data_IF_778019974939
#
_entry.id   IF_778019974939
#
_cell.length_a   1.000
_cell.length_b   1.000
_cell.length_c   1.000
_cell.angle_alpha   90.00
_cell.angle_beta   90.00
_cell.angle_gamma   90.00
#
_symmetry.space_group_name_H-M   'P 1'
#
loop_
_entity.id
_entity.type
_entity.pdbx_description
1 polymer ?
#
# COMPACT_ATOMS: atom_id res chain seq x y z
N UNK A 1 20.14 -3.92 -18.35
CA UNK A 1 20.61 -2.53 -18.76
C UNK A 1 20.89 -1.86 -20.03
N UNK A 2 21.36 -0.81 -19.81
CA UNK A 2 21.51 -0.26 -21.09
C UNK A 2 20.79 0.39 -22.28
N UNK A 3 19.97 0.21 -21.68
CA UNK A 3 18.34 0.22 -23.06
C UNK A 3 17.55 1.23 -22.71
N UNK A 4 17.21 1.71 -23.71
CA UNK A 4 15.78 2.53 -23.80
C UNK A 4 14.62 2.11 -24.89
N UNK A 5 13.75 1.98 -25.00
CA UNK A 5 13.01 1.47 -26.17
C UNK A 5 12.33 2.67 -27.09
N UNK A 6 12.89 3.68 -26.80
CA UNK A 6 11.94 4.62 -27.69
C UNK A 6 13.10 5.59 -28.30
N UNK A 7 14.44 5.16 -27.95
CA UNK A 7 15.09 6.04 -29.03
C UNK A 7 16.56 5.11 -28.31
N UNK A 8 17.46 5.64 -29.43
CA UNK A 8 19.32 4.48 -29.30
C UNK A 8 20.08 5.27 -28.22
N UNK A 9 20.31 4.68 -27.28
CA UNK A 9 20.93 5.21 -26.16
C UNK A 9 22.62 5.45 -26.42
N UNK A 10 23.00 6.66 -26.17
CA UNK A 10 24.36 6.56 -26.30
C UNK A 10 24.58 6.37 -24.92
N UNK A 11 25.78 5.03 -24.56
CA UNK A 11 25.90 5.28 -23.13
C UNK A 11 26.98 6.14 -22.37
N UNK A 12 26.73 7.45 -21.72
CA UNK A 12 27.82 8.25 -21.18
C UNK A 12 27.64 7.64 -19.55
N UNK A 13 26.40 7.26 -19.13
CA UNK A 13 26.58 6.80 -17.29
C UNK A 13 26.18 5.78 -17.32
N UNK A 14 27.01 4.65 -17.36
CA UNK A 14 27.11 3.15 -16.98
C UNK A 14 25.73 2.79 -15.77
N UNK A 15 26.28 3.21 -14.93
CA UNK A 15 25.50 3.12 -13.67
C UNK A 15 24.64 4.03 -13.34
N UNK A 16 24.90 5.27 -13.17
CA UNK A 16 23.55 6.72 -13.08
C UNK A 16 22.55 6.29 -13.98
N UNK A 17 22.83 6.12 -15.18
CA UNK A 17 21.61 5.71 -16.22
C UNK A 17 20.76 5.01 -16.38
N UNK A 18 21.17 3.67 -15.25
CA UNK A 18 20.65 2.31 -15.03
C UNK A 18 20.07 2.62 -13.53
N UNK A 19 19.83 3.60 -12.84
CA UNK A 19 18.96 3.74 -11.52
C UNK A 19 17.43 4.40 -11.91
N UNK A 20 16.72 3.53 -11.36
CA UNK A 20 15.55 3.58 -11.36
C UNK A 20 14.70 4.10 -10.04
N UNK A 21 13.64 4.65 -9.85
CA UNK A 21 13.01 5.00 -8.57
C UNK A 21 12.31 3.70 -7.90
N UNK A 22 13.03 3.33 -6.65
CA UNK A 22 11.71 2.45 -6.15
C UNK A 22 11.35 2.66 -5.35
N UNK A 23 9.86 3.10 -4.73
CA UNK A 23 8.83 2.92 -4.01
C UNK A 23 8.20 1.65 -3.22
N UNK A 24 8.62 0.51 -3.41
CA UNK A 24 7.89 -0.78 -2.77
C UNK A 24 8.78 -1.91 -2.75
N UNK A 25 8.89 -2.45 -4.06
CA UNK A 25 10.24 -3.15 -4.05
C UNK A 25 11.08 -3.40 -5.39
N UNK A 26 11.90 -3.89 -5.22
CA UNK A 26 13.14 -4.16 -6.56
C UNK A 26 13.05 -5.81 -6.63
N UNK A 27 12.96 -6.21 -7.87
CA UNK A 27 12.88 -7.95 -8.25
C UNK A 27 13.77 -8.23 -9.35
N UNK A 28 14.03 -9.49 -9.14
CA UNK A 28 14.51 -10.10 -10.11
C UNK A 28 14.25 -11.77 -10.62
N UNK A 29 14.50 -12.48 -11.57
CA UNK A 29 13.49 -13.66 -11.51
C UNK A 29 14.80 -14.42 -12.53
N UNK A 30 14.81 -15.65 -12.37
CA UNK A 30 14.47 -16.58 -13.82
C UNK A 30 13.49 -17.40 -13.87
N UNK A 31 14.00 -19.07 -14.86
CA UNK A 31 12.80 -20.21 -14.65
C UNK A 31 12.56 -20.73 -13.19
N UNK A 32 13.21 -20.78 -12.53
CA UNK A 32 13.31 -21.43 -11.13
C UNK A 32 13.33 -20.53 -9.62
N UNK A 33 13.19 -19.35 -9.79
CA UNK A 33 13.64 -18.57 -8.49
C UNK A 33 13.09 -17.42 -8.97
N UNK A 34 12.27 -16.75 -7.82
CA UNK A 34 12.44 -15.11 -7.49
C UNK A 34 13.21 -14.69 -6.48
N UNK A 35 13.88 -13.75 -6.83
CA UNK A 35 14.49 -12.66 -5.29
C UNK A 35 14.39 -11.41 -5.80
N UNK A 36 13.33 -11.16 -4.48
CA UNK A 36 12.97 -9.80 -4.08
C UNK A 36 13.58 -9.09 -2.86
N UNK A 37 13.66 -7.72 -3.30
CA UNK A 37 14.11 -6.97 -1.87
C UNK A 37 12.82 -5.62 -1.61
N UNK A 38 12.35 -6.20 -0.67
CA UNK A 38 10.88 -4.74 -0.28
C UNK A 38 11.73 -3.60 0.91
N UNK A 39 11.53 -2.45 0.10
CA UNK A 39 11.46 -0.90 0.72
C UNK A 39 10.70 -0.71 1.37
N UNK A 40 11.23 -0.29 2.52
CA UNK A 40 10.32 0.64 3.54
C UNK A 40 10.06 2.08 3.13
N UNK A 41 10.82 2.78 2.39
CA UNK A 41 10.92 4.41 1.80
C UNK A 41 11.15 4.06 0.40
N UNK A 42 11.15 5.44 -0.25
CA UNK A 42 11.60 5.28 -1.95
C UNK A 42 13.05 5.85 -1.31
N UNK A 43 13.53 4.74 -2.47
CA UNK A 43 15.60 5.34 -2.52
C UNK A 43 15.65 4.69 -4.08
N UNK A 44 16.77 4.77 -5.11
CA UNK A 44 17.33 4.53 -6.31
C UNK A 44 17.54 3.06 -6.06
N UNK A 45 17.52 2.19 -6.94
CA UNK A 45 18.04 1.38 -6.96
C UNK A 45 17.63 0.74 -8.66
N UNK A 46 18.88 -0.22 -9.20
CA UNK A 46 19.16 -1.53 -10.13
C UNK A 46 19.37 -2.44 -10.36
N UNK A 47 20.00 -3.47 -11.31
CA UNK A 47 20.46 -4.33 -11.39
C UNK A 47 21.65 -3.95 -12.44
N UNK A 48 22.74 -4.21 -12.15
CA UNK A 48 24.18 -3.57 -13.24
C UNK A 48 24.53 -5.13 -13.83
N UNK A 49 24.84 -5.99 -12.94
CA UNK A 49 24.72 -7.47 -13.68
C UNK A 49 23.67 -8.72 -13.41
N UNK A 50 24.16 -9.39 -13.82
CA UNK A 50 22.79 -10.49 -13.82
C UNK A 50 23.01 -10.90 -12.67
N UNK A 51 21.90 -11.65 -12.06
CA UNK A 51 21.66 -11.86 -10.40
C UNK A 51 21.86 -11.13 -9.47
N UNK A 52 22.80 -9.62 -9.55
CA UNK A 52 22.61 -8.56 -8.55
C UNK A 52 21.20 -7.66 -8.52
N UNK A 53 21.31 -6.89 -7.24
CA UNK A 53 20.15 -6.02 -6.80
C UNK A 53 20.80 -5.53 -5.67
N UNK A 54 20.93 -4.17 -6.06
CA UNK A 54 21.53 -2.96 -5.57
C UNK A 54 20.61 -1.76 -5.14
N UNK A 55 20.74 -1.09 -4.51
CA UNK A 55 19.44 0.21 -3.80
C UNK A 55 20.43 0.65 -3.00
N UNK A 56 20.41 2.33 -2.59
CA UNK A 56 21.39 3.04 -2.36
C UNK A 56 20.88 3.83 -0.87
N UNK A 57 20.80 2.98 -0.10
CA UNK A 57 20.49 3.61 1.41
C UNK A 57 20.49 5.03 1.75
N UNK A 58 21.60 5.42 1.48
CA UNK A 58 21.93 7.12 1.70
C UNK A 58 22.93 7.95 0.89
N UNK A 59 22.93 9.23 1.25
CA UNK A 59 23.73 9.37 0.38
C UNK A 59 24.29 11.26 1.17
N UNK A 60 25.54 11.33 0.91
CA UNK A 60 26.27 12.24 1.28
C UNK A 60 27.28 13.37 0.41
N UNK A 61 26.93 14.40 -0.17
CA UNK A 61 27.46 15.04 -0.94
C UNK A 61 28.08 16.58 -1.24
N UNK A 62 29.35 16.30 -0.77
CA UNK A 62 30.12 17.87 -0.39
C UNK A 62 29.79 19.23 -1.34
N UNK A 63 28.98 18.90 -2.63
CA UNK A 63 28.74 20.11 -3.63
C UNK A 63 27.66 20.18 -4.41
N UNK A 64 27.43 21.38 -4.66
CA UNK A 64 26.01 21.53 -5.17
C UNK A 64 26.15 21.61 -6.30
N UNK A 65 24.49 20.34 -7.30
CA UNK A 65 24.77 20.20 -8.69
C UNK A 65 24.29 21.09 -9.59
N UNK A 66 23.97 22.58 -8.88
CA UNK A 66 23.68 23.28 -9.80
C UNK A 66 22.47 23.32 -10.40
N UNK A 67 21.62 23.07 -9.82
CA UNK A 67 20.41 22.82 -10.23
C UNK A 67 19.31 23.64 -9.42
N UNK A 68 19.80 24.61 -8.85
CA UNK A 68 19.04 25.94 -8.52
C UNK A 68 18.60 25.94 -6.87
N UNK A 69 18.98 24.65 -6.21
CA UNK A 69 18.72 24.91 -4.86
C UNK A 69 20.06 25.40 -3.71
N UNK A 70 21.16 25.13 -4.29
CA UNK A 70 22.43 26.04 -3.79
C UNK A 70 23.12 25.55 -2.85
N UNK A 71 22.70 24.33 -2.64
CA UNK A 71 23.56 23.18 -0.92
C UNK A 71 23.75 22.14 -1.89
N UNK A 72 24.59 21.78 -1.29
CA UNK A 72 25.09 20.30 -1.08
C UNK A 72 24.03 19.80 -0.79
N UNK A 73 23.99 18.57 -0.75
CA UNK A 73 23.05 17.49 0.15
C UNK A 73 23.97 16.76 1.29
N UNK A 74 24.15 17.55 2.10
CA UNK A 74 25.37 17.56 3.56
C UNK A 74 24.78 17.51 4.82
N UNK A 75 23.64 16.66 4.78
CA UNK A 75 22.72 16.10 6.30
C UNK A 75 23.52 16.42 7.74
N UNK A 76 23.33 16.84 8.49
CA UNK A 76 24.16 17.03 10.23
C UNK A 76 22.68 16.75 10.91
N UNK A 77 22.95 16.39 12.14
CA UNK A 77 22.44 15.76 13.03
C UNK A 77 21.29 17.19 13.55
N UNK A 78 22.28 18.05 13.55
CA UNK A 78 21.85 19.37 14.34
C UNK A 78 21.11 20.70 13.50
N UNK A 79 20.90 20.43 12.14
CA UNK A 79 20.72 20.90 11.01
C UNK A 79 21.52 22.30 10.63
N UNK A 80 22.48 22.62 10.94
CA UNK A 80 22.75 23.91 11.35
C UNK A 80 24.08 23.58 10.03
N UNK A 81 24.23 24.70 9.27
CA UNK A 81 25.59 24.67 7.89
C UNK A 81 26.92 24.91 8.93
N UNK A 82 27.31 25.96 9.47
CA UNK A 82 28.30 26.02 10.08
C UNK A 82 28.70 25.69 11.28
N UNK A 83 28.31 24.45 12.21
CA UNK A 83 28.39 23.77 13.21
C UNK A 83 29.25 22.52 12.77
N UNK A 84 30.16 22.04 14.71
CA UNK A 84 30.65 20.75 14.53
C UNK A 84 29.85 19.71 14.95
N UNK A 85 29.10 19.33 14.22
CA UNK A 85 27.91 18.45 14.26
C UNK A 85 28.05 16.93 13.37
N UNK A 86 27.63 16.06 14.10
CA UNK A 86 27.57 14.34 13.23
C UNK A 86 26.83 14.29 11.66
N UNK A 87 27.36 13.34 11.23
CA UNK A 87 26.23 13.21 9.62
C UNK A 87 25.22 12.59 9.94
N UNK A 88 23.84 13.28 9.84
CA UNK A 88 22.42 12.82 9.71
C UNK A 88 22.55 11.07 9.62
N UNK A 89 21.81 10.08 10.99
CA UNK A 89 21.95 8.70 10.54
C UNK A 89 20.12 8.41 10.56
N UNK A 90 20.29 7.83 9.55
CA UNK A 90 18.66 7.22 9.11
C UNK A 90 19.03 5.58 9.55
N UNK A 91 17.86 5.15 10.08
CA UNK A 91 17.05 3.81 10.39
C UNK A 91 16.16 3.13 9.65
N UNK A 92 16.54 2.33 8.84
CA UNK A 92 15.55 1.55 7.76
C UNK A 92 15.59 0.16 8.20
N UNK A 93 14.35 -0.42 7.45
CA UNK A 93 14.25 -2.05 7.42
C UNK A 93 13.80 -1.73 6.09
N UNK A 94 14.57 -3.52 5.77
CA UNK A 94 14.35 -4.17 4.75
C UNK A 94 13.87 -5.38 4.36
N UNK A 95 13.13 -5.98 3.72
CA UNK A 95 12.90 -7.57 3.66
C UNK A 95 13.23 -8.22 2.57
N UNK A 96 14.33 -9.24 2.51
CA UNK A 96 14.01 -10.20 1.27
C UNK A 96 13.16 -11.37 1.29
N UNK A 97 12.90 -11.32 -0.12
CA UNK A 97 12.08 -12.46 -0.73
C UNK A 97 12.39 -13.21 -1.26
N UNK A 98 12.67 -14.64 -1.04
CA UNK A 98 13.44 -15.34 -1.82
C UNK A 98 12.31 -16.50 -2.27
N UNK A 99 12.03 -16.75 -3.17
CA UNK A 99 10.65 -18.12 -3.83
C UNK A 99 11.05 -18.68 -4.82
N UNK A 100 10.86 -19.82 -5.44
CA UNK A 100 10.03 -20.17 -6.85
C UNK A 100 9.98 -19.13 -7.23
N UNK A 101 9.88 -19.42 -8.95
CA UNK A 101 9.56 -18.53 -9.87
C UNK A 101 7.91 -18.28 -10.00
N UNK A 102 6.96 -19.21 -9.93
CA UNK A 102 6.09 -19.77 -9.67
C UNK A 102 5.19 -18.89 -8.66
N UNK A 103 5.61 -18.99 -7.06
CA UNK A 103 5.28 -18.48 -6.00
C UNK A 103 5.85 -16.99 -5.85
N UNK A 104 6.93 -16.55 -5.94
CA UNK A 104 7.13 -15.34 -5.70
C UNK A 104 6.48 -13.87 -6.10
N UNK A 105 6.13 -13.84 -6.81
CA UNK A 105 4.75 -12.99 -7.39
C UNK A 105 4.16 -12.68 -6.46
N UNK A 106 3.65 -13.71 -6.06
CA UNK A 106 2.17 -13.55 -4.92
C UNK A 106 2.73 -13.73 -3.78
N UNK A 107 4.24 -14.15 -3.21
CA UNK A 107 4.89 -14.09 -2.09
C UNK A 107 5.03 -12.77 -1.75
N UNK A 108 5.86 -11.93 -2.43
CA UNK A 108 6.27 -10.57 -2.63
C UNK A 108 5.17 -9.61 -2.77
N UNK A 109 4.15 -9.52 -3.34
CA UNK A 109 2.74 -8.47 -3.34
C UNK A 109 2.22 -8.87 -1.58
N UNK A 110 2.25 -9.76 -1.08
CA UNK A 110 1.80 -10.33 0.40
C UNK A 110 2.14 -9.65 0.83
N UNK A 111 3.65 -9.66 1.31
CA UNK A 111 5.08 -9.61 2.32
C UNK A 111 4.88 -8.14 2.49
N UNK A 112 4.99 -7.18 0.50
CA UNK A 112 4.96 -5.76 0.87
C UNK A 112 3.46 -5.39 1.28
N UNK A 113 2.43 -5.90 1.45
CA UNK A 113 1.32 -5.13 1.52
C UNK A 113 1.78 -5.04 2.94
N UNK A 114 1.81 -5.73 3.73
CA UNK A 114 1.65 -6.42 5.33
C UNK A 114 2.84 -5.26 5.98
N UNK A 115 3.99 -4.88 4.84
CA UNK A 115 4.65 -4.03 5.10
C UNK A 115 4.05 -2.58 5.11
N UNK A 116 3.96 -2.16 4.12
CA UNK A 116 3.07 -0.84 4.18
C UNK A 116 1.71 -0.90 4.96
N UNK A 117 1.29 -1.36 5.75
CA UNK A 117 0.17 -1.67 6.53
C UNK A 117 0.61 -2.15 7.81
N UNK A 118 1.55 -1.72 8.53
CA UNK A 118 1.85 -2.65 9.78
C UNK A 118 1.06 -2.79 10.86
N UNK A 119 0.88 -3.58 11.49
CA UNK A 119 -0.19 -3.55 12.74
C UNK A 119 0.27 -1.98 13.78
N UNK A 120 -0.79 -1.49 13.79
CA UNK A 120 -1.09 -0.76 14.90
C UNK A 120 -1.23 -1.13 15.97
N UNK A 121 -0.12 -1.09 17.41
CA UNK A 121 0.05 -1.08 18.65
C UNK A 121 -0.12 -0.24 19.44
N UNK A 122 -1.38 -0.52 20.49
CA UNK A 122 -1.93 0.46 21.31
C UNK A 122 -1.66 -0.20 22.24
N UNK A 123 -1.02 0.96 23.40
CA UNK A 123 -1.21 0.68 25.18
C UNK A 123 -1.80 1.25 25.99
N UNK A 124 -2.87 0.65 27.00
CA UNK A 124 -3.71 1.72 27.87
C UNK A 124 -2.91 0.85 29.17
N UNK A 125 -2.65 1.81 30.32
CA UNK A 125 -2.37 1.56 31.94
C UNK A 125 -3.69 0.55 32.29
N UNK A 126 -3.48 -0.61 33.13
CA UNK A 126 -4.33 -1.29 33.78
C UNK A 126 -4.29 -1.14 35.23
N UNK A 127 -5.11 -1.64 35.49
CA UNK A 127 -5.28 -1.95 37.10
C UNK A 127 -5.00 -3.25 37.42
N UNK A 128 -5.85 -4.39 36.36
CA UNK A 128 -6.58 -5.61 36.32
C UNK A 128 -6.17 -5.94 35.30
N UNK A 129 -5.84 -7.29 34.74
CA UNK A 129 -5.54 -8.25 33.30
C UNK A 129 -6.80 -8.11 32.77
N UNK A 130 -7.55 -7.17 31.91
CA UNK A 130 -9.40 -7.61 31.70
C UNK A 130 -9.06 -8.35 30.19
N UNK A 131 -10.02 -9.53 29.55
CA UNK A 131 -9.82 -9.90 28.85
C UNK A 131 -10.61 -9.05 27.29
N UNK A 132 -9.90 -8.41 26.57
CA UNK A 132 -10.51 -7.81 25.42
C UNK A 132 -11.05 -8.73 24.88
N UNK A 133 -11.98 -9.18 24.01
CA UNK A 133 -12.39 -9.53 22.54
C UNK A 133 -11.85 -9.00 21.53
N UNK A 134 -11.16 -10.03 20.43
CA UNK A 134 -11.07 -8.93 19.01
C UNK A 134 -12.07 -8.74 18.49
N UNK A 135 -12.22 -7.76 17.94
CA UNK A 135 -13.18 -6.61 17.12
C UNK A 135 -12.71 -6.80 15.42
N UNK A 136 -13.37 -7.22 14.52
CA UNK A 136 -13.48 -7.47 13.16
C UNK A 136 -14.53 -6.21 12.83
N UNK A 137 -13.59 -5.40 11.72
CA UNK A 137 -14.33 -4.41 10.86
C UNK A 137 -14.75 -4.96 9.89
N UNK A 138 -14.47 -6.09 9.48
CA UNK A 138 -15.05 -6.62 8.68
C UNK A 138 -15.76 -8.20 8.89
N UNK A 139 -16.94 -8.34 7.92
CA UNK A 139 -17.56 -10.40 8.31
C UNK A 139 -17.40 -10.98 7.14
N UNK A 140 -16.72 -12.13 7.81
CA UNK A 140 -16.40 -13.10 6.50
C UNK A 140 -15.07 -12.74 6.19
N UNK A 141 -15.11 -13.93 5.35
CA UNK A 141 -13.05 -13.63 4.58
C UNK A 141 -12.97 -12.46 3.43
N UNK A 142 -12.30 -11.70 3.67
CA UNK A 142 -12.11 -10.98 2.32
C UNK A 142 -11.02 -11.40 1.44
N UNK A 143 -11.39 -11.09 -0.03
CA UNK A 143 -10.36 -11.64 -0.91
C UNK A 143 -8.82 -11.08 -0.89
N UNK A 144 -8.06 -12.22 -0.78
CA UNK A 144 -6.39 -11.88 -0.52
C UNK A 144 -5.63 -11.20 -1.87
N UNK A 145 -6.56 -11.04 -2.39
CA UNK A 145 -5.79 -10.05 -3.86
C UNK A 145 -6.54 -9.01 -4.14
N UNK A 146 -6.97 -8.38 -2.82
CA UNK A 146 -7.99 -6.97 -3.09
C UNK A 146 -7.24 -6.33 -2.18
N UNK A 147 -6.84 -5.08 -2.12
CA UNK A 147 -6.56 -3.82 -0.73
C UNK A 147 -7.72 -2.90 -0.85
N UNK A 148 -8.37 -2.97 0.16
CA UNK A 148 -8.88 -1.50 0.96
C UNK A 148 -7.97 -0.17 0.90
N UNK A 149 -7.88 0.21 -0.22
CA UNK A 149 -6.68 1.43 0.23
C UNK A 149 -7.61 2.75 0.91
N UNK A 150 -8.82 2.90 0.53
CA UNK A 150 -9.42 3.80 1.38
C UNK A 150 -11.03 3.83 1.82
N UNK A 151 -11.45 3.73 2.92
CA UNK A 151 -12.23 3.72 3.85
C UNK A 151 -12.12 5.08 4.79
N UNK A 152 -13.16 6.09 4.28
CA UNK A 152 -13.33 7.29 5.05
C UNK A 152 -14.81 7.61 5.16
N UNK A 153 -14.89 7.93 6.38
CA UNK A 153 -16.54 8.44 6.49
C UNK A 153 -16.53 9.72 5.73
N UNK A 154 -17.14 10.43 5.12
CA UNK A 154 -17.78 11.52 4.42
C UNK A 154 -18.60 12.54 5.28
N UNK A 155 -19.64 11.54 5.85
CA UNK A 155 -20.54 12.11 6.45
C UNK A 155 -20.89 10.94 7.53
N UNK A 156 -22.08 11.34 8.26
CA UNK A 156 -22.73 10.36 9.77
C UNK A 156 -23.72 9.47 8.42
N UNK A 157 -23.92 9.10 7.34
CA UNK A 157 -24.35 8.22 6.54
C UNK A 157 -23.79 8.00 5.15
N UNK A 158 -22.46 8.27 4.93
CA UNK A 158 -21.85 7.92 3.74
C UNK A 158 -20.21 7.58 4.17
N UNK A 159 -19.88 6.38 3.38
CA UNK A 159 -18.64 5.96 3.49
C UNK A 159 -17.74 6.47 2.08
N UNK A 160 -16.71 6.67 1.44
CA UNK A 160 -15.85 6.98 0.33
C UNK A 160 -14.53 5.27 0.47
N UNK A 161 -15.14 4.17 -0.25
CA UNK A 161 -14.32 3.57 0.01
C UNK A 161 -13.85 3.28 -1.34
N UNK A 162 -11.85 3.35 -1.36
CA UNK A 162 -11.77 2.70 -2.84
C UNK A 162 -10.96 1.20 -2.80
N UNK A 163 -11.35 0.34 -3.39
CA UNK A 163 -10.97 -0.92 -3.43
C UNK A 163 -9.86 -1.05 -5.04
N UNK A 164 -8.50 -2.21 -4.10
CA UNK A 164 -7.15 -2.14 -5.73
C UNK A 164 -7.08 -3.42 -5.66
N UNK A 165 -7.28 -3.86 -6.50
CA UNK A 165 -6.32 -5.44 -7.10
C UNK A 165 -5.19 -5.13 -6.57
N UNK A 166 -4.48 -5.95 -6.15
CA UNK A 166 -2.74 -5.85 -5.73
C UNK A 166 -2.04 -6.34 -7.10
N UNK A 167 -2.79 -7.25 -8.10
CA UNK A 167 -1.80 -8.09 -8.59
C UNK A 167 -2.43 -7.80 -10.14
N UNK A 168 -1.08 -7.39 -11.17
CA UNK A 168 -0.68 -7.31 -12.43
C UNK A 168 -1.52 -8.71 -13.09
N UNK A 169 -2.23 -7.93 -14.18
CA UNK A 169 -2.68 -9.86 -14.75
C UNK A 169 -1.73 -10.54 -15.35
N UNK A 170 -1.56 -11.95 -15.13
CA UNK A 170 -0.67 -13.21 -15.43
C UNK A 170 0.86 -12.80 -14.19
N UNK A 171 0.51 -11.82 -13.35
CA UNK A 171 1.73 -12.02 -12.65
C UNK A 171 1.59 -12.86 -11.59
N UNK A 172 0.27 -13.47 -10.95
CA UNK A 172 0.41 -14.54 -10.08
C UNK A 172 -0.91 -15.77 -10.61
N UNK A 173 -0.56 -16.75 -11.12
CA UNK A 173 -1.54 -18.01 -11.18
C UNK A 173 -3.04 -18.17 -10.51
N UNK A 174 -2.57 -17.92 -9.36
CA UNK A 174 -3.65 -17.85 -7.88
C UNK A 174 -4.19 -16.66 -7.61
N UNK A 175 -3.69 -15.63 -7.80
CA UNK A 175 -3.99 -14.15 -7.27
C UNK A 175 -4.40 -13.03 -8.21
N UNK A 176 -3.77 -13.38 -9.98
CA UNK A 176 -4.28 -12.57 -11.11
C UNK A 176 -5.49 -12.72 -11.60
N UNK A 177 -6.66 -12.92 -11.04
CA UNK A 177 -7.86 -13.14 -11.30
C UNK A 177 -9.14 -11.89 -10.44
N UNK A 178 -10.23 -12.26 -11.74
CA UNK A 178 -11.24 -10.66 -11.08
C UNK A 178 -11.91 -11.18 -9.77
N UNK A 179 -11.71 -10.04 -8.38
CA UNK A 179 -12.24 -10.78 -7.26
C UNK A 179 -13.26 -10.06 -7.22
N UNK A 180 -14.25 -10.70 -5.75
CA UNK A 180 -15.77 -10.21 -5.57
C UNK A 180 -15.45 -9.84 -4.10
N UNK A 181 -16.35 -8.43 -4.58
CA UNK A 181 -15.83 -8.39 -2.95
C UNK A 181 -17.19 -8.17 -2.43
N UNK A 182 -18.33 -7.53 -1.40
CA UNK A 182 -19.12 -7.58 -1.02
C UNK A 182 -18.68 -6.64 -0.13
N UNK A 183 -19.77 -5.26 -0.22
CA UNK A 183 -19.54 -4.42 0.05
C UNK A 183 -20.26 -3.78 1.40
N UNK A 184 -21.25 -4.75 1.98
CA UNK A 184 -22.24 -4.77 3.37
C UNK A 184 -21.02 -5.40 4.16
N UNK A 185 -20.62 -6.65 4.03
CA UNK A 185 -19.42 -7.22 4.48
C UNK A 185 -18.17 -6.28 5.28
N UNK A 186 -18.19 -5.25 4.75
CA UNK A 186 -17.29 -3.90 5.15
C UNK A 186 -18.01 -3.23 5.76
N UNK A 187 -19.47 -3.10 6.31
CA UNK A 187 -19.77 -2.13 7.08
C UNK A 187 -21.18 -2.65 8.36
N UNK A 188 -20.16 -3.99 9.03
CA UNK A 188 -20.85 -4.25 10.22
C UNK A 188 -21.85 -3.40 11.22
N UNK A 189 -23.09 -3.74 11.24
CA UNK A 189 -24.09 -3.19 12.18
C UNK A 189 -24.84 -2.01 11.27
N UNK A 190 -24.54 -1.76 9.66
CA UNK A 190 -25.00 -0.71 9.02
C UNK A 190 -25.80 -1.46 8.18
N UNK A 191 -26.59 -1.05 7.13
CA UNK A 191 -27.35 -1.43 6.29
C UNK A 191 -26.86 -0.51 5.22
N UNK A 192 -26.45 -1.11 3.83
CA UNK A 192 -26.57 0.11 2.58
C UNK A 192 -27.27 0.29 1.71
N UNK A 193 -27.76 1.60 1.73
CA UNK A 193 -29.34 1.85 0.74
C UNK A 193 -28.82 2.35 -0.29
N UNK A 194 -27.45 2.93 -0.95
CA UNK A 194 -27.17 3.58 -2.19
C UNK A 194 -25.55 2.89 -2.22
N UNK A 195 -25.29 2.49 -3.40
CA UNK A 195 -23.50 2.72 -3.83
C UNK A 195 -23.94 3.27 -5.46
N UNK A 196 -22.60 4.38 -5.32
CA UNK A 196 -22.43 5.57 -6.39
C UNK A 196 -21.14 4.78 -6.77
N UNK A 197 -20.83 4.42 -7.74
CA UNK A 197 -19.44 4.30 -8.45
C UNK A 197 -19.05 5.94 -8.48
N UNK A 198 -17.67 6.18 -8.56
CA UNK A 198 -16.88 7.61 -8.91
C UNK A 198 -15.94 7.49 -9.85
N UNK A 199 -15.36 8.50 -10.15
CA UNK A 199 -13.93 8.57 -10.41
C UNK A 199 -13.29 8.10 -9.49
N UNK A 200 -11.75 8.14 -9.70
CA UNK A 200 -10.57 8.27 -8.79
C UNK A 200 -10.61 9.11 -7.59
N UNK A 201 -11.01 10.45 -8.23
CA UNK A 201 -11.03 11.56 -7.26
C UNK A 201 -12.24 11.81 -6.03
N UNK A 202 -12.80 10.79 -6.71
CA UNK A 202 -14.50 11.09 -6.43
C UNK A 202 -15.50 12.09 -6.59
N UNK A 203 -15.14 12.94 -7.57
CA UNK A 203 -15.76 14.02 -7.87
C UNK A 203 -16.66 13.92 -9.19
N UNK A 204 -16.12 12.66 -9.83
CA UNK A 204 -17.15 12.96 -11.16
C UNK A 204 -18.12 11.01 -10.27
N UNK A 205 -19.68 11.12 -10.79
CA UNK A 205 -20.10 10.15 -11.00
C UNK A 205 -19.95 8.72 -12.29
N UNK A 206 -19.72 7.81 -12.25
CA UNK A 206 -19.28 6.73 -13.45
C UNK A 206 -20.80 5.94 -13.39
N UNK A 207 -21.27 5.90 -12.17
CA UNK A 207 -22.75 5.33 -12.46
C UNK A 207 -23.43 4.62 -10.99
N UNK A 208 -24.64 4.73 -10.38
CA UNK A 208 -25.20 3.72 -9.62
C UNK A 208 -25.52 1.87 -9.26
N UNK A 209 -24.97 1.31 -8.54
CA UNK A 209 -25.12 -0.05 -8.33
C UNK A 209 -26.12 -0.69 -7.36
N UNK A 210 -27.56 -1.12 -8.15
CA UNK A 210 -28.51 -1.38 -7.51
C UNK A 210 -28.43 -3.22 -7.49
N UNK A 211 -29.32 -3.67 -7.12
CA UNK A 211 -29.89 -5.01 -6.84
C UNK A 211 -28.72 -6.09 -6.14
N UNK A 212 -27.26 -5.44 -6.11
CA UNK A 212 -26.28 -6.21 -5.17
C UNK A 212 -25.49 -5.32 -4.73
N UNK A 213 -24.83 -5.64 -3.76
CA UNK A 213 -23.80 -5.27 -2.74
C UNK A 213 -22.51 -5.53 -3.16
N UNK A 214 -22.56 -6.45 -4.32
CA UNK A 214 -20.95 -7.25 -4.52
C UNK A 214 -20.63 -6.88 -5.87
N UNK A 215 -19.06 -6.09 -5.64
CA UNK A 215 -18.97 -5.86 -6.90
C UNK A 215 -17.24 -6.38 -7.58
N UNK A 216 -17.06 -6.57 -8.64
CA UNK A 216 -15.98 -7.02 -9.35
C UNK A 216 -14.64 -5.46 -9.35
N UNK A 217 -13.53 -6.73 -9.03
CA UNK A 217 -12.50 -6.12 -9.54
C UNK A 217 -11.26 -6.66 -9.99
N UNK A 218 -10.68 -6.46 -11.35
CA UNK A 218 -10.17 -6.85 -12.17
C UNK A 218 -8.95 -6.46 -11.95
N UNK A 219 -7.64 -7.37 -12.63
CA UNK A 219 -6.45 -6.93 -12.09
C UNK A 219 -5.95 -5.89 -12.54
N UNK A 220 -5.20 -4.98 -11.29
CA UNK A 220 -4.61 -3.75 -11.82
C UNK A 220 -5.90 -2.33 -11.50
N UNK A 221 -7.17 -2.81 -11.58
CA UNK A 221 -8.52 -2.12 -11.33
C UNK A 221 -8.46 -1.29 -10.25
N UNK A 222 -8.62 -0.11 -9.76
CA UNK A 222 -8.89 0.36 -8.37
C UNK A 222 -10.44 1.65 -8.77
N UNK A 223 -11.21 0.59 -8.44
CA UNK A 223 -12.64 1.06 -8.33
C UNK A 223 -12.75 1.75 -6.74
N UNK A 224 -13.68 3.25 -7.35
CA UNK A 224 -14.08 4.07 -6.35
C UNK A 224 -15.41 3.94 -5.75
N UNK A 225 -16.28 3.50 -4.78
CA UNK A 225 -17.26 4.03 -4.85
C UNK A 225 -17.54 5.31 -3.58
N UNK A 226 -18.94 5.74 -3.53
CA UNK A 226 -19.58 6.32 -2.64
C UNK A 226 -20.87 5.50 -1.82
N UNK A 227 -20.40 4.68 -0.88
CA UNK A 227 -21.73 4.36 -0.25
C UNK A 227 -22.78 4.68 0.95
N UNK A 228 -23.87 4.70 1.05
CA UNK A 228 -24.86 5.24 1.36
C UNK A 228 -25.54 4.40 2.61
N UNK A 229 -25.24 4.53 3.91
CA UNK A 229 -25.93 3.45 4.55
C UNK A 229 -27.02 4.29 5.95
N UNK A 230 -27.53 3.39 6.45
CA UNK A 230 -28.19 3.51 7.87
C UNK A 230 -27.78 2.48 9.00
N UNK A 231 -28.54 2.70 9.95
CA UNK A 231 -28.32 2.06 11.16
C UNK A 231 -28.67 0.32 10.85
N UNK A 232 -28.22 -0.34 11.01
CA UNK A 232 -29.08 -1.71 10.90
C UNK A 232 -30.47 -1.49 12.09
N UNK A 233 -31.52 -1.56 11.42
CA UNK A 233 -33.02 -1.79 12.46
C UNK A 233 -32.93 -3.39 12.84
N UNK A 234 -32.64 -3.15 14.56
CA UNK A 234 -32.62 -3.55 15.33
C UNK A 234 -33.49 -4.87 15.58
N UNK A 235 -33.15 -6.15 15.04
CA UNK A 235 -33.80 -7.11 15.62
C UNK A 235 -33.14 -7.48 17.43
N UNK A 236 -34.20 -7.29 18.19
CA UNK A 236 -34.16 -7.61 19.55
C UNK A 236 -33.01 -8.56 19.79
N UNK A 237 -32.23 -8.41 20.38
CA UNK A 237 -31.25 -9.27 21.10
C UNK A 237 -30.25 -8.33 21.59
N UNK A 238 -30.53 -8.02 22.96
CA UNK A 238 -29.72 -7.48 23.59
C UNK A 238 -28.07 -7.53 23.45
N UNK A 239 -27.48 -6.65 23.08
CA UNK A 239 -25.74 -6.36 23.66
C UNK A 239 -25.43 -5.12 23.45
N UNK A 240 -24.81 -4.61 24.11
CA UNK A 240 -24.51 -2.96 25.09
C UNK A 240 -24.09 -2.22 23.46
N UNK A 241 -24.52 -0.71 23.50
CA UNK A 241 -24.45 0.20 22.74
C UNK A 241 -22.91 0.42 22.23
N UNK A 242 -22.22 -0.19 21.45
CA UNK A 242 -21.38 0.09 20.57
C UNK A 242 -20.78 1.10 19.46
N UNK A 243 -22.38 1.95 19.44
CA UNK A 243 -21.94 2.81 17.93
C UNK A 243 -21.61 3.97 17.96
N UNK A 244 -20.60 4.13 19.76
CA UNK A 244 -20.17 5.50 19.16
C UNK A 244 -18.45 5.23 19.18
N UNK A 245 -17.92 4.07 18.81
CA UNK A 245 -16.72 3.92 18.80
C UNK A 245 -15.95 3.65 17.27
N UNK A 246 -17.10 3.77 16.22
CA UNK A 246 -16.37 3.33 14.91
C UNK A 246 -15.85 4.58 14.15
N UNK A 247 -16.30 5.43 14.44
CA UNK A 247 -15.61 7.08 14.48
C UNK A 247 -14.51 7.71 14.64
N UNK A 248 -13.99 6.64 15.45
CA UNK A 248 -12.48 7.58 16.49
C UNK A 248 -11.24 6.60 16.06
N UNK A 249 -11.53 5.61 15.40
CA UNK A 249 -10.76 4.68 15.24
C UNK A 249 -10.77 3.69 13.83
N UNK A 250 -10.44 4.38 12.69
CA UNK A 250 -9.58 4.40 11.73
C UNK A 250 -9.60 5.56 10.63
#
# INVERSE_FOLDING_TARGET
>A
VNYRPTWYLQVSEPVAGNYYPLTAALAIHDDKSEMAVLLDRACGGTSLNSGDLEFMVHRRILADDARGVGEALNETECGCRDCHCAGLRVAGTTGLVLASATDGPGLRRQVQARKESPLVTAFRAITSMDRVSPLSGIQGKFPDNVSVMTFHAQDAASILIRLAHMYQAMESSSHSRTAKVDLQSLLPGKQITEIHEKSLSANQDLGSITGTTVVSVDPMQIRTFVVKHKPASSSSSSSSSLAGGLAAAF
#
